data_IF_716411192708
#
_entry.id   IF_716411192708
#
_cell.length_a   1.000
_cell.length_b   1.000
_cell.length_c   1.000
_cell.angle_alpha   90.00
_cell.angle_beta   90.00
_cell.angle_gamma   90.00
#
_symmetry.space_group_name_H-M   'P 1'
#
loop_
_entity.id
_entity.type
_entity.pdbx_description
1 polymer ?
#
# COMPACT_ATOMS: atom_id res chain seq x y z
N UNK A 1 -49.04 -11.65 -50.72
CA UNK A 1 -49.75 -11.78 -49.64
C UNK A 1 -49.18 -12.26 -48.60
N UNK A 2 -49.61 -11.67 -47.53
CA UNK A 2 -50.21 -11.84 -46.19
C UNK A 2 -49.40 -12.78 -45.21
N UNK A 3 -49.20 -12.21 -44.06
CA UNK A 3 -49.86 -11.49 -43.07
C UNK A 3 -48.83 -11.92 -41.57
N UNK A 4 -48.74 -10.78 -41.37
CA UNK A 4 -48.33 -10.82 -39.53
C UNK A 4 -49.95 -11.50 -38.76
N UNK A 5 -49.75 -11.42 -37.42
CA UNK A 5 -49.57 -10.74 -36.51
C UNK A 5 -48.82 -11.92 -35.39
N UNK A 6 -48.60 -11.48 -33.99
CA UNK A 6 -48.96 -11.31 -32.71
C UNK A 6 -47.84 -12.18 -32.18
N UNK A 7 -47.45 -11.34 -31.01
CA UNK A 7 -48.03 -10.94 -29.73
C UNK A 7 -47.49 -11.97 -28.29
N UNK A 8 -47.00 -11.95 -27.73
CA UNK A 8 -47.13 -12.06 -25.99
C UNK A 8 -46.13 -12.86 -25.46
N UNK A 9 -45.79 -12.33 -23.98
CA UNK A 9 -45.24 -13.07 -22.92
C UNK A 9 -44.25 -12.00 -22.23
N UNK A 10 -44.86 -11.50 -21.14
CA UNK A 10 -43.86 -10.84 -20.22
C UNK A 10 -43.57 -11.87 -19.39
N UNK A 11 -42.47 -11.97 -19.18
CA UNK A 11 -41.31 -12.63 -17.67
C UNK A 11 -40.32 -11.83 -17.13
N UNK A 12 -41.14 -11.29 -16.24
CA UNK A 12 -40.63 -10.49 -15.10
C UNK A 12 -38.81 -11.04 -15.12
N UNK A 13 -37.79 -10.14 -15.07
CA UNK A 13 -36.62 -10.08 -14.67
C UNK A 13 -36.77 -9.81 -13.39
N UNK A 14 -36.00 -10.58 -12.50
CA UNK A 14 -35.65 -9.87 -11.19
C UNK A 14 -34.17 -8.96 -11.66
N UNK A 15 -34.20 -7.77 -10.54
CA UNK A 15 -33.00 -7.10 -10.73
C UNK A 15 -32.04 -7.86 -9.54
N UNK A 16 -31.05 -8.35 -10.00
CA UNK A 16 -29.67 -8.87 -9.25
C UNK A 16 -29.26 -7.57 -8.89
N UNK A 17 -29.01 -7.45 -7.75
CA UNK A 17 -28.14 -6.52 -6.93
C UNK A 17 -26.72 -6.90 -6.86
N UNK A 18 -26.38 -6.86 -7.88
CA UNK A 18 -24.27 -6.89 -8.23
C UNK A 18 -24.43 -5.66 -7.62
N UNK A 19 -23.45 -5.07 -6.30
CA UNK A 19 -22.77 -3.88 -6.37
C UNK A 19 -21.48 -3.97 -7.02
N UNK A 20 -22.38 -2.91 -7.75
CA UNK A 20 -20.98 -2.72 -8.90
C UNK A 20 -19.70 -1.62 -8.50
N UNK A 21 -18.85 -2.41 -8.47
CA UNK A 21 -17.61 -1.82 -7.77
C UNK A 21 -17.05 -0.65 -8.59
N UNK A 22 -17.34 0.67 -8.43
CA UNK A 22 -17.32 1.79 -9.27
C UNK A 22 -15.40 1.99 -9.19
N UNK A 23 -15.20 1.60 -10.50
CA UNK A 23 -13.76 1.88 -10.94
C UNK A 23 -13.95 3.31 -11.09
N UNK A 24 -13.45 4.19 -10.30
CA UNK A 24 -13.80 5.58 -10.43
C UNK A 24 -12.55 5.86 -11.18
N UNK A 25 -12.77 5.78 -12.50
CA UNK A 25 -11.41 6.26 -13.62
C UNK A 25 -12.27 7.94 -13.37
N UNK A 26 -11.15 8.71 -12.73
CA UNK A 26 -11.41 10.26 -12.82
C UNK A 26 -10.78 10.81 -13.31
N UNK A 27 -11.08 10.62 -14.35
CA UNK A 27 -10.36 11.35 -15.74
C UNK A 27 -9.63 13.02 -15.08
N UNK A 28 -8.35 13.31 -15.20
CA UNK A 28 -7.82 14.22 -14.94
C UNK A 28 -7.90 15.09 -16.04
N UNK A 29 -8.79 16.14 -15.12
CA UNK A 29 -9.33 17.71 -15.95
C UNK A 29 -7.87 18.20 -16.01
N UNK A 30 -7.10 18.52 -17.01
CA UNK A 30 -5.85 19.20 -17.56
C UNK A 30 -6.69 20.42 -17.08
N UNK A 31 -6.39 21.41 -16.35
CA UNK A 31 -6.02 22.62 -16.53
C UNK A 31 -5.65 23.73 -14.76
N UNK A 32 -4.54 24.57 -14.61
CA UNK A 32 -4.82 25.10 -13.65
C UNK A 32 -3.95 24.65 -12.14
N UNK A 33 -2.96 25.22 -12.40
CA UNK A 33 -2.09 25.12 -10.85
C UNK A 33 -2.49 24.35 -9.89
N UNK A 34 -2.46 22.94 -10.00
CA UNK A 34 -3.49 21.72 -9.13
C UNK A 34 -2.48 22.87 -7.64
N UNK A 35 -2.92 22.95 -6.25
CA UNK A 35 -2.44 23.26 -4.99
C UNK A 35 -1.82 22.12 -4.75
N UNK A 36 -1.00 22.05 -3.98
CA UNK A 36 -0.19 21.46 -3.99
C UNK A 36 -1.03 20.57 -2.75
N UNK A 37 -1.94 20.75 -1.75
CA UNK A 37 -3.01 19.98 -1.18
C UNK A 37 -3.96 18.96 -1.77
N UNK A 38 -4.42 19.40 -3.01
CA UNK A 38 -5.18 18.96 -4.17
C UNK A 38 -4.70 17.00 -4.53
N UNK A 39 -3.09 17.83 -4.72
CA UNK A 39 -2.28 16.58 -5.60
C UNK A 39 -1.69 15.63 -4.36
N UNK A 40 -1.84 16.03 -3.00
CA UNK A 40 -1.65 15.44 -1.59
C UNK A 40 -2.52 14.67 -1.35
N UNK A 41 -4.02 15.42 -1.30
CA UNK A 41 -5.21 14.77 -1.03
C UNK A 41 -5.36 13.57 -1.71
N UNK A 42 -5.23 14.02 -3.52
CA UNK A 42 -5.81 12.56 -3.96
C UNK A 42 -4.40 11.46 -3.98
N UNK A 43 -2.99 12.04 -3.95
CA UNK A 43 -2.17 10.76 -3.72
C UNK A 43 -2.58 10.44 -2.20
N UNK A 44 -3.29 10.68 -1.02
CA UNK A 44 -3.92 9.77 -0.44
C UNK A 44 -5.01 9.25 -0.17
N UNK A 45 -5.73 9.42 -1.17
CA UNK A 45 -7.13 8.91 -1.66
C UNK A 45 -6.51 7.47 -2.01
N UNK A 46 -5.90 8.08 -3.04
CA UNK A 46 -5.12 6.58 -4.13
C UNK A 46 -4.68 5.87 -3.00
N UNK A 47 -3.50 6.07 -2.64
CA UNK A 47 -3.12 5.14 -1.43
C UNK A 47 -3.83 4.42 -0.57
N UNK A 48 -5.18 5.04 0.49
CA UNK A 48 -6.03 4.29 1.02
C UNK A 48 -7.03 3.45 0.36
N UNK A 49 -7.28 3.74 -0.91
CA UNK A 49 -8.20 3.15 -1.91
C UNK A 49 -7.55 1.75 -2.30
N UNK A 50 -6.71 1.46 -2.37
CA UNK A 50 -5.68 0.65 -2.98
C UNK A 50 -4.94 -0.69 -2.10
N UNK A 51 -5.03 0.34 -0.45
CA UNK A 51 -4.81 -0.86 0.53
C UNK A 51 -6.18 -1.54 1.33
N UNK A 52 -7.11 -1.29 1.03
CA UNK A 52 -8.17 -1.87 1.55
C UNK A 52 -8.45 -3.19 0.89
N UNK A 53 -8.20 -3.30 -0.12
CA UNK A 53 -8.47 -5.00 -0.32
C UNK A 53 -7.01 -5.96 0.75
N UNK A 54 -6.30 -5.56 1.03
CA UNK A 54 -4.95 -6.30 1.60
C UNK A 54 -6.00 -6.57 3.14
N UNK A 55 -5.88 -5.06 3.67
CA UNK A 55 -6.91 -4.97 5.13
C UNK A 55 -7.92 -6.10 5.16
N UNK A 56 -8.69 -6.87 4.21
CA UNK A 56 -9.66 -7.04 4.22
C UNK A 56 -9.27 -8.84 3.93
N UNK A 57 -8.87 -9.25 2.81
CA UNK A 57 -8.15 -10.36 2.65
C UNK A 57 -7.20 -10.37 4.22
N UNK A 58 -6.25 -9.80 5.07
CA UNK A 58 -5.83 -10.11 5.71
C UNK A 58 -6.32 -10.36 6.96
N UNK A 59 -7.63 -9.46 7.30
CA UNK A 59 -8.18 -9.52 8.24
C UNK A 59 -9.19 -11.17 8.52
N UNK A 60 -10.00 -11.07 7.08
CA UNK A 60 -10.88 -12.40 6.90
C UNK A 60 -9.72 -13.58 7.31
N UNK A 61 -8.52 -13.93 6.79
CA UNK A 61 -7.82 -14.69 6.63
C UNK A 61 -7.31 -15.34 8.47
N UNK A 62 -6.74 -14.17 9.16
CA UNK A 62 -6.45 -14.12 10.54
C UNK A 62 -8.04 -14.31 11.64
N UNK A 63 -9.13 -13.91 11.15
CA UNK A 63 -9.90 -14.28 11.74
C UNK A 63 -10.63 -15.58 11.59
N UNK A 64 -10.59 -16.06 10.45
CA UNK A 64 -10.78 -17.64 10.45
C UNK A 64 -9.72 -18.66 10.99
N UNK A 65 -8.31 -18.00 10.87
CA UNK A 65 -7.88 -19.27 11.73
C UNK A 65 -7.83 -18.91 13.44
N UNK A 66 -8.38 -18.06 13.86
CA UNK A 66 -8.60 -17.97 15.14
C UNK A 66 -10.10 -18.64 15.42
N UNK A 67 -10.67 -18.21 14.60
CA UNK A 67 -11.93 -18.41 14.99
C UNK A 67 -12.18 -20.03 14.54
N UNK A 68 -11.67 -20.48 13.59
CA UNK A 68 -12.05 -22.19 13.65
C UNK A 68 -10.53 -23.08 13.91
N UNK A 69 -9.33 -22.52 13.67
CA UNK A 69 -8.20 -23.17 14.13
C UNK A 69 -7.81 -22.78 15.96
N UNK A 70 -8.46 -21.89 16.43
CA UNK A 70 -8.14 -21.06 17.66
C UNK A 70 -8.53 -22.23 18.94
N UNK A 71 -7.89 -21.88 19.88
CA UNK A 71 -7.74 -22.79 21.18
C UNK A 71 -7.73 -21.65 22.55
N UNK A 72 -8.59 -21.77 23.24
CA UNK A 72 -8.35 -21.09 24.24
C UNK A 72 -7.30 -21.63 25.44
N UNK A 73 -6.54 -20.43 25.51
CA UNK A 73 -5.39 -20.16 26.46
C UNK A 73 -5.26 -19.36 27.70
N UNK A 74 -4.21 -19.58 28.37
CA UNK A 74 -4.42 -18.35 29.23
C UNK A 74 -4.10 -17.55 29.30
N UNK A 75 -4.07 -16.78 27.85
CA UNK A 75 -3.30 -15.70 27.13
C UNK A 75 -4.38 -14.87 26.15
N UNK A 76 -5.10 -15.78 26.09
CA UNK A 76 -6.39 -15.68 24.70
C UNK A 76 -6.53 -17.16 24.15
N UNK A 77 -6.76 -16.85 22.95
CA UNK A 77 -7.13 -17.31 21.88
C UNK A 77 -5.70 -17.95 20.80
N UNK A 78 -4.66 -18.74 20.72
CA UNK A 78 -4.23 -18.90 20.17
C UNK A 78 -4.18 -20.55 19.14
N UNK A 79 -3.51 -20.17 18.18
CA UNK A 79 -3.47 -21.42 17.08
C UNK A 79 -2.38 -22.42 17.26
N UNK A 80 -2.52 -23.69 16.78
CA UNK A 80 -1.64 -24.61 17.75
C UNK A 80 -0.18 -24.53 16.39
N UNK A 81 0.73 -24.64 16.68
CA UNK A 81 2.18 -24.62 15.87
C UNK A 81 1.83 -25.69 15.36
N UNK A 82 2.23 -26.09 14.07
CA UNK A 82 1.91 -27.29 12.94
C UNK A 82 0.59 -27.53 12.55
N UNK A 83 -0.21 -26.66 12.51
CA UNK A 83 -1.78 -26.61 11.97
C UNK A 83 -1.83 -25.75 10.33
N UNK A 84 -2.46 -26.64 9.68
CA UNK A 84 -3.01 -25.56 8.39
C UNK A 84 -3.41 -24.23 8.96
N UNK A 85 -4.28 -24.40 10.26
CA UNK A 85 -4.05 -22.65 10.45
C UNK A 85 -3.72 -21.80 10.73
N UNK A 86 -2.55 -22.43 11.38
CA UNK A 86 -1.38 -21.21 12.09
C UNK A 86 -0.52 -20.75 10.18
N UNK A 87 -0.90 -22.11 9.27
CA UNK A 87 -0.39 -21.26 7.92
C UNK A 87 -1.32 -20.37 7.68
N UNK A 88 -2.30 -20.35 7.67
CA UNK A 88 -3.72 -19.74 7.20
C UNK A 88 -3.47 -17.94 7.89
N UNK A 89 -3.39 -18.40 8.96
CA UNK A 89 -3.10 -17.01 10.18
C UNK A 89 -1.53 -16.22 9.71
N UNK A 90 -0.12 -17.21 9.84
CA UNK A 90 0.50 -16.61 9.22
C UNK A 90 0.66 -15.46 8.06
N UNK A 91 0.05 -16.19 6.73
CA UNK A 91 -0.56 -15.46 5.44
C UNK A 91 -1.71 -14.42 5.75
N UNK A 92 -2.37 -14.72 6.48
CA UNK A 92 -3.36 -13.43 7.23
C UNK A 92 -2.69 -11.94 7.84
N UNK A 93 -1.45 -12.50 8.48
CA UNK A 93 -0.36 -11.07 9.29
C UNK A 93 0.22 -10.64 8.11
N UNK A 94 0.69 -11.82 7.02
CA UNK A 94 1.44 -11.14 6.22
C UNK A 94 1.21 -10.28 4.74
N UNK A 95 -0.71 -10.69 4.90
CA UNK A 95 -1.42 -9.53 4.08
C UNK A 95 -1.95 -8.19 4.66
N UNK A 96 -1.29 -8.33 5.85
CA UNK A 96 -1.75 -7.11 6.47
C UNK A 96 -0.63 -6.39 7.13
N UNK A 97 1.04 -7.14 7.01
CA UNK A 97 1.69 -6.34 6.84
C UNK A 97 2.18 -5.53 6.27
N UNK A 98 1.47 -6.04 4.86
CA UNK A 98 1.54 -5.48 3.22
C UNK A 98 0.98 -4.16 3.34
N UNK A 99 -0.36 -3.75 4.15
CA UNK A 99 -1.14 -2.70 4.33
C UNK A 99 -0.13 -1.19 3.97
N UNK A 100 0.89 -0.97 5.14
CA UNK A 100 2.02 0.14 4.95
C UNK A 100 2.73 0.08 4.09
N UNK A 101 3.31 -0.76 3.36
CA UNK A 101 4.31 -0.61 1.93
C UNK A 101 3.36 -0.09 0.87
N UNK A 102 2.09 -0.37 0.85
CA UNK A 102 1.22 -0.31 -0.24
C UNK A 102 0.59 1.11 -0.31
N UNK A 103 0.01 1.35 1.37
CA UNK A 103 -0.07 2.45 0.84
C UNK A 103 0.89 3.53 0.97
N UNK A 104 2.45 3.43 1.35
CA UNK A 104 3.46 4.86 0.74
C UNK A 104 3.67 4.66 -0.76
N UNK A 105 3.54 3.36 -1.11
CA UNK A 105 4.01 2.97 -2.88
C UNK A 105 2.61 3.59 -3.77
N UNK A 106 1.08 3.51 -3.21
CA UNK A 106 0.74 4.48 -4.26
C UNK A 106 0.32 5.87 -4.07
N UNK A 107 0.59 6.19 -2.92
CA UNK A 107 1.31 7.82 -2.49
C UNK A 107 1.68 7.88 -3.38
N UNK A 108 2.83 7.47 -3.30
CA UNK A 108 4.22 7.76 -4.34
C UNK A 108 3.89 8.00 -5.81
N UNK A 109 3.14 6.63 -6.31
CA UNK A 109 3.09 6.45 -7.52
C UNK A 109 1.80 7.55 -8.19
N UNK A 110 0.57 8.13 -7.34
CA UNK A 110 -0.27 9.25 -7.81
C UNK A 110 0.81 10.53 -7.74
N UNK A 111 1.74 10.33 -6.90
CA UNK A 111 2.80 11.59 -7.64
C UNK A 111 3.67 11.44 -8.97
N UNK A 112 4.11 10.36 -9.11
CA UNK A 112 5.68 10.09 -9.70
C UNK A 112 5.54 8.99 -10.64
N UNK A 113 4.24 8.55 -10.95
CA UNK A 113 3.40 7.24 -11.73
C UNK A 113 4.33 6.37 -11.52
N UNK A 114 4.48 5.11 -12.23
CA UNK A 114 4.66 3.85 -11.73
C UNK A 114 6.44 4.09 -11.32
N UNK A 115 7.38 4.51 -11.49
CA UNK A 115 8.35 4.52 -11.02
C UNK A 115 8.54 5.08 -9.68
N UNK A 116 7.48 5.87 -9.08
CA UNK A 116 7.16 6.21 -7.96
C UNK A 116 6.64 4.95 -7.15
N UNK A 117 5.83 3.90 -7.48
CA UNK A 117 5.21 3.02 -7.02
C UNK A 117 6.23 1.64 -6.40
N UNK A 118 7.54 1.89 -6.90
CA UNK A 118 8.66 1.02 -6.40
C UNK A 118 9.63 1.50 -5.33
N UNK A 119 9.51 2.92 -5.20
CA UNK A 119 10.42 3.91 -4.58
C UNK A 119 9.63 3.73 -3.52
N UNK A 120 8.58 3.96 -3.14
CA UNK A 120 7.34 4.52 -2.23
C UNK A 120 7.40 3.28 -1.62
N UNK A 121 7.06 1.81 -2.21
CA UNK A 121 6.50 0.41 -1.86
C UNK A 121 7.80 0.21 -0.54
N UNK A 122 9.22 -0.14 -1.31
CA UNK A 122 10.34 -0.58 -0.54
C UNK A 122 10.68 0.85 0.62
N UNK A 123 10.65 1.68 0.40
CA UNK A 123 10.76 2.61 1.54
C UNK A 123 9.62 2.74 2.99
N UNK A 124 8.64 2.57 2.17
CA UNK A 124 7.13 2.00 3.20
C UNK A 124 7.57 0.65 3.83
N UNK A 125 8.07 -0.17 3.59
CA UNK A 125 8.67 -1.44 3.69
C UNK A 125 9.63 -1.55 5.14
N UNK A 126 10.58 -0.41 4.59
CA UNK A 126 11.86 -0.25 5.74
C UNK A 126 11.20 0.65 7.16
N UNK A 127 10.12 1.14 6.58
CA UNK A 127 9.14 2.24 7.44
C UNK A 127 8.22 1.12 8.69
N UNK A 128 7.96 -0.02 8.31
CA UNK A 128 7.53 -0.79 8.85
C UNK A 128 8.38 -2.19 9.93
N UNK A 129 9.97 -2.03 8.97
CA UNK A 129 10.65 -3.16 9.57
C UNK A 129 11.73 -2.74 10.11
N UNK A 130 11.69 -1.30 10.93
CA UNK A 130 12.68 -0.46 11.52
C UNK A 130 13.84 -1.55 12.69
N UNK A 131 13.03 -3.07 13.20
CA UNK A 131 14.16 -4.06 13.36
C UNK A 131 15.40 -4.38 13.23
N UNK A 132 15.24 -4.36 11.70
CA UNK A 132 15.78 -4.77 11.01
C UNK A 132 17.58 -3.53 10.57
N UNK A 133 16.71 -2.63 10.99
CA UNK A 133 18.03 -1.06 10.94
C UNK A 133 18.66 -0.94 12.43
N UNK A 134 20.01 -1.18 12.90
CA UNK A 134 20.30 -0.83 14.14
C UNK A 134 20.17 0.65 14.63
N UNK A 135 19.84 2.06 13.71
CA UNK A 135 19.85 3.09 14.31
C UNK A 135 18.45 2.77 13.98
N UNK A 136 17.40 2.60 14.18
CA UNK A 136 15.93 2.44 14.03
C UNK A 136 15.57 1.41 15.16
N UNK A 137 16.35 1.08 16.54
CA UNK A 137 16.69 0.04 17.47
C UNK A 137 16.53 1.03 18.40
N UNK A 138 15.75 0.88 19.80
CA UNK A 138 15.75 1.66 20.82
C UNK A 138 15.69 0.31 21.58
N UNK A 139 16.82 0.61 22.45
CA UNK A 139 17.27 -0.48 23.97
C UNK A 139 16.08 0.05 25.24
N UNK A 140 15.16 -1.45 25.41
CA UNK A 140 14.05 -0.40 26.52
C UNK A 140 14.53 -1.24 27.55
N UNK A 141 13.76 -0.75 28.95
CA UNK A 141 14.02 -1.44 30.26
C UNK A 141 14.26 -2.51 30.25
N UNK A 142 15.43 -3.36 30.12
CA UNK A 142 15.66 -4.80 30.60
C UNK A 142 16.49 -5.38 29.07
N UNK A 143 17.24 -4.72 28.19
CA UNK A 143 17.92 -4.83 26.91
C UNK A 143 17.75 -5.45 25.91
N UNK A 144 15.85 -5.42 25.78
CA UNK A 144 15.27 -5.85 24.41
C UNK A 144 15.40 -4.67 23.45
N UNK A 145 16.02 -5.25 22.44
CA UNK A 145 16.17 -4.07 21.23
C UNK A 145 14.88 -4.27 20.45
N UNK A 146 13.98 -3.30 20.41
CA UNK A 146 12.77 -3.20 19.64
C UNK A 146 12.95 -2.19 18.89
N UNK A 147 12.38 -2.59 17.38
CA UNK A 147 12.23 -1.93 16.15
C UNK A 147 11.21 -0.66 16.26
N UNK A 148 11.60 0.82 16.00
CA UNK A 148 10.89 1.68 16.28
C UNK A 148 10.28 1.31 14.31
N UNK A 149 8.68 1.20 14.89
CA UNK A 149 8.07 1.21 13.44
C UNK A 149 7.45 2.28 13.42
N UNK A 150 7.64 3.15 12.68
CA UNK A 150 6.86 4.08 12.09
C UNK A 150 5.28 4.33 12.05
N UNK A 151 4.70 3.24 11.61
CA UNK A 151 3.22 2.92 11.31
C UNK A 151 3.00 3.14 9.85
N UNK A 152 1.51 3.48 10.20
CA UNK A 152 0.67 4.41 9.24
C UNK A 152 1.42 5.91 8.53
N UNK A 153 1.36 6.20 9.70
CA UNK A 153 2.15 7.90 9.88
C UNK A 153 3.21 7.76 8.69
N UNK A 154 4.13 7.09 9.64
CA UNK A 154 5.25 6.56 8.66
C UNK A 154 5.25 6.60 7.46
N UNK A 155 4.45 5.65 6.97
CA UNK A 155 4.18 5.37 5.51
C UNK A 155 3.78 6.17 4.88
N UNK A 156 2.67 7.38 5.21
CA UNK A 156 2.18 8.24 4.56
C UNK A 156 3.49 9.19 4.04
N UNK A 157 4.29 10.09 5.01
CA UNK A 157 4.73 10.67 5.03
C UNK A 157 6.44 10.33 3.58
N UNK A 158 6.78 9.00 4.24
CA UNK A 158 7.48 8.70 3.31
C UNK A 158 7.24 8.16 1.82
N UNK A 159 5.73 7.96 1.83
CA UNK A 159 5.22 7.78 0.51
C UNK A 159 4.79 9.28 -0.04
N UNK A 160 4.98 10.48 0.30
CA UNK A 160 4.61 11.68 -0.10
C UNK A 160 6.70 11.81 -0.49
N UNK A 161 7.41 11.81 0.27
CA UNK A 161 8.57 11.79 -0.41
C UNK A 161 9.38 11.22 -1.10
N UNK A 162 8.58 10.02 -1.33
CA UNK A 162 9.34 8.84 -2.37
C UNK A 162 8.79 9.48 -4.02
N UNK A 163 7.43 9.78 -3.86
CA UNK A 163 6.55 10.72 -5.18
C UNK A 163 7.54 11.88 -5.14
N UNK A 164 7.50 12.53 -4.48
CA UNK A 164 8.48 13.87 -4.54
C UNK A 164 9.52 13.37 -5.14
N UNK A 165 10.67 12.66 -4.81
CA UNK A 165 12.18 12.59 -4.80
C UNK A 165 12.08 11.78 -6.64
N UNK A 166 10.95 10.45 -6.69
CA UNK A 166 11.15 10.26 -7.77
C UNK A 166 10.44 11.03 -8.61
N UNK A 167 9.44 11.91 -8.92
CA UNK A 167 9.35 12.68 -9.89
C UNK A 167 10.23 14.53 -9.87
N UNK A 168 11.43 14.31 -8.91
CA UNK A 168 12.28 15.51 -9.15
C UNK A 168 13.49 15.09 -10.23
N UNK A 169 13.58 13.19 -9.68
CA UNK A 169 14.72 12.69 -10.27
C UNK A 169 14.29 12.04 -12.03
N UNK A 170 12.71 12.41 -12.75
CA UNK A 170 12.69 12.36 -13.72
C UNK A 170 12.85 13.60 -14.84
N UNK A 171 12.66 15.28 -13.84
CA UNK A 171 12.87 16.15 -14.81
C UNK A 171 14.32 16.46 -14.14
N UNK A 172 15.29 15.94 -14.54
CA UNK A 172 16.93 15.91 -14.57
C UNK A 172 16.87 15.64 -16.11
N UNK A 173 17.29 16.35 -16.96
CA UNK A 173 17.79 16.03 -18.52
C UNK A 173 18.72 15.13 -18.64
N UNK A 174 18.35 14.14 -18.54
CA UNK A 174 18.86 12.70 -18.89
C UNK A 174 19.00 12.67 -20.53
N UNK A 175 20.39 12.36 -21.10
CA UNK A 175 20.88 12.15 -22.33
C UNK A 175 19.92 11.02 -23.13
N UNK A 176 19.55 11.81 -24.15
CA UNK A 176 18.40 10.56 -25.09
C UNK A 176 18.29 9.31 -24.74
N UNK A 177 19.98 8.52 -25.46
CA UNK A 177 19.78 7.08 -25.26
C UNK A 177 19.25 6.51 -23.94
N UNK A 178 19.48 7.43 -22.79
CA UNK A 178 19.07 6.52 -21.53
C UNK A 178 17.75 7.11 -20.87
N UNK A 179 17.06 8.09 -21.71
CA UNK A 179 15.62 8.52 -21.11
C UNK A 179 14.90 7.29 -21.41
N UNK A 180 14.68 6.11 -21.82
CA UNK A 180 14.00 5.05 -21.71
C UNK A 180 14.16 4.04 -20.44
N UNK A 181 15.49 4.34 -20.07
CA UNK A 181 16.28 3.13 -18.85
C UNK A 181 15.62 4.03 -17.85
N UNK A 182 16.24 5.28 -17.73
CA UNK A 182 15.94 6.02 -16.22
C UNK A 182 14.44 5.70 -15.85
N UNK A 183 13.50 5.75 -16.06
CA UNK A 183 12.40 5.76 -15.64
C UNK A 183 12.04 4.24 -14.85
N UNK A 184 12.49 3.47 -15.64
CA UNK A 184 12.59 2.02 -15.16
C UNK A 184 13.38 1.09 -14.42
N UNK A 185 14.87 1.86 -14.48
CA UNK A 185 16.25 1.35 -13.92
C UNK A 185 16.55 2.14 -12.49
N UNK A 186 16.62 3.63 -12.89
CA UNK A 186 17.74 4.70 -12.42
C UNK A 186 16.65 5.17 -11.47
N UNK A 187 15.63 5.69 -11.58
CA UNK A 187 14.29 5.94 -10.44
C UNK A 187 13.86 5.22 -9.32
N UNK A 188 13.67 3.50 -9.39
CA UNK A 188 13.73 2.70 -8.76
C UNK A 188 15.12 2.85 -7.78
N UNK A 189 16.22 2.45 -8.05
CA UNK A 189 17.55 2.18 -7.59
C UNK A 189 17.76 3.36 -6.54
N UNK A 190 18.00 4.87 -7.59
CA UNK A 190 18.51 5.47 -6.42
C UNK A 190 17.61 6.27 -5.84
N UNK A 191 15.97 6.31 -6.05
CA UNK A 191 15.47 6.79 -5.66
C UNK A 191 14.82 6.14 -4.32
N UNK A 192 14.94 4.75 -4.51
CA UNK A 192 14.82 4.29 -2.88
C UNK A 192 15.64 4.12 -2.29
N UNK A 193 17.38 3.83 -2.76
CA UNK A 193 18.52 4.67 -1.78
C UNK A 193 18.37 5.49 -1.31
N UNK A 194 18.11 6.88 -1.79
CA UNK A 194 18.58 8.56 -1.28
C UNK A 194 16.59 8.60 0.01
N UNK A 195 15.67 7.88 -0.38
CA UNK A 195 14.30 7.73 0.06
C UNK A 195 14.90 6.83 1.66
N UNK A 196 15.68 6.01 1.07
CA UNK A 196 15.44 5.08 2.43
C UNK A 196 16.42 5.66 3.58
N UNK A 197 17.87 5.80 3.04
CA UNK A 197 18.58 6.48 3.77
C UNK A 197 18.51 7.87 4.74
N UNK A 198 17.47 8.45 3.60
CA UNK A 198 16.51 10.14 4.17
C UNK A 198 15.95 9.47 5.26
N UNK A 199 15.51 8.44 5.35
CA UNK A 199 14.48 8.33 6.61
C UNK A 199 15.03 7.21 7.46
N UNK A 200 16.17 6.40 7.27
CA UNK A 200 16.72 5.58 8.24
C UNK A 200 17.59 6.60 9.39
N UNK A 201 18.21 7.55 8.85
CA UNK A 201 18.79 8.77 9.65
C UNK A 201 18.64 10.07 9.91
N UNK A 202 17.50 10.64 9.02
CA UNK A 202 16.83 11.77 9.62
C UNK A 202 15.29 11.55 10.18
N UNK A 203 14.71 10.57 9.60
CA UNK A 203 12.71 10.57 10.04
C UNK A 203 12.71 9.56 10.68
N UNK A 204 13.67 8.59 10.97
CA UNK A 204 12.82 7.00 11.34
C UNK A 204 12.95 7.65 12.84
N UNK A 205 13.81 8.28 12.85
CA UNK A 205 14.01 8.57 15.33
C UNK A 205 12.84 9.28 15.26
N UNK A 206 12.70 10.69 14.57
CA UNK A 206 11.69 11.86 15.37
C UNK A 206 10.24 11.67 15.38
N UNK A 207 10.21 10.22 13.88
CA UNK A 207 8.84 10.08 13.93
C UNK A 207 8.37 8.92 14.45
N UNK A 208 9.48 7.96 14.90
CA UNK A 208 8.91 7.15 15.89
C UNK A 208 9.14 7.07 17.13
N UNK A 209 9.50 8.45 17.35
CA UNK A 209 9.31 8.92 19.09
C UNK A 209 7.99 9.20 19.53
#
# INVERSE_FOLDING_TARGET
ALTAPTRGGAGAAEPSDEPAAETGTTSASKDGKESVGHTLYTALMAGVSHMIPFVVCGGIMIALALGIGGKPTAGGVAVPEDSFWQTILQVGTLAFSLMIPILAGFIAQAIADRPGLVVGMVSGFIANSGAQFPYLTTTGPGGTKTGLNTGFIGAIVIGFIAGYVAKWMRKIPWHEYVKPIVPILIVPIFGTAIVSLLYVYVLGRPLAA
#
